data_IF_416738889918
#
_entry.id   IF_416738889918
#
_cell.length_a   1.000
_cell.length_b   1.000
_cell.length_c   1.000
_cell.angle_alpha   90.00
_cell.angle_beta   90.00
_cell.angle_gamma   90.00
#
_symmetry.space_group_name_H-M   'P 1'
#
loop_
_entity.id
_entity.type
_entity.pdbx_description
1 polymer ?
#
# COMPACT_ATOMS: atom_id res chain seq x y z
N UNK A 1 -25.93 -8.81 -0.70
CA UNK A 1 -25.86 -10.52 -0.84
C UNK A 1 -24.35 -10.12 0.13
N UNK A 2 -24.30 -10.58 1.21
CA UNK A 2 -23.01 -10.49 2.15
C UNK A 2 -23.04 -11.68 2.70
N UNK A 3 -23.23 -12.73 2.05
CA UNK A 3 -23.09 -14.42 2.68
C UNK A 3 -23.41 -15.27 1.03
N UNK A 4 -22.33 -15.15 0.79
CA UNK A 4 -21.60 -16.34 -0.64
C UNK A 4 -21.26 -17.10 0.54
N UNK A 5 -21.38 -18.83 0.80
CA UNK A 5 -20.65 -19.46 1.29
C UNK A 5 -19.72 -19.78 0.74
N UNK A 6 -18.23 -19.54 0.92
CA UNK A 6 -16.85 -19.91 0.84
C UNK A 6 -16.49 -20.59 1.21
N UNK A 7 -16.42 -22.09 0.88
CA UNK A 7 -15.86 -23.25 1.55
C UNK A 7 -15.09 -23.15 2.37
N UNK A 8 -14.16 -22.24 2.19
CA UNK A 8 -12.79 -21.88 2.97
C UNK A 8 -13.18 -20.16 4.00
N UNK A 9 -14.24 -19.84 3.68
CA UNK A 9 -14.63 -18.50 4.35
C UNK A 9 -14.80 -18.97 5.87
N UNK A 10 -14.34 -17.98 6.64
CA UNK A 10 -14.23 -18.05 7.93
C UNK A 10 -13.80 -18.67 9.29
N UNK A 11 -12.56 -19.73 8.38
CA UNK A 11 -11.64 -20.66 8.92
C UNK A 11 -11.11 -19.68 10.15
N UNK A 12 -10.84 -20.32 11.33
CA UNK A 12 -10.48 -19.88 12.82
C UNK A 12 -9.06 -19.45 12.07
N UNK A 13 -7.83 -20.19 11.16
CA UNK A 13 -6.73 -20.20 11.33
C UNK A 13 -6.79 -19.00 10.22
N UNK A 14 -7.12 -18.39 9.12
CA UNK A 14 -7.44 -17.20 7.88
C UNK A 14 -7.53 -16.01 8.90
N UNK A 15 -9.20 -16.40 10.13
CA UNK A 15 -9.48 -15.25 11.00
C UNK A 15 -7.80 -14.80 12.04
N UNK A 16 -7.35 -15.80 12.92
CA UNK A 16 -6.62 -15.54 13.53
C UNK A 16 -5.44 -14.92 13.10
N UNK A 17 -4.80 -14.96 12.25
CA UNK A 17 -3.95 -14.56 11.18
C UNK A 17 -4.22 -13.52 10.89
N UNK A 18 -5.89 -13.24 10.05
CA UNK A 18 -6.11 -11.58 9.64
C UNK A 18 -6.00 -10.98 11.08
N UNK A 19 -6.25 -11.53 11.96
CA UNK A 19 -6.39 -10.25 13.40
C UNK A 19 -4.91 -10.05 13.80
N UNK A 20 -4.31 -10.92 13.73
CA UNK A 20 -2.62 -10.53 14.03
C UNK A 20 -2.05 -9.76 12.96
N UNK A 21 -2.07 -9.76 11.66
CA UNK A 21 -2.20 -8.93 10.56
C UNK A 21 -2.48 -7.65 10.93
N UNK A 22 -3.70 -6.92 11.33
CA UNK A 22 -4.33 -6.10 11.82
C UNK A 22 -3.53 -5.61 13.05
N UNK A 23 -3.45 -6.10 14.43
CA UNK A 23 -2.25 -5.63 14.66
C UNK A 23 -1.12 -5.12 14.86
N UNK A 24 0.10 -5.89 13.86
CA UNK A 24 0.94 -5.45 13.63
C UNK A 24 0.84 -3.95 12.93
N UNK A 25 0.18 -4.01 11.79
CA UNK A 25 -0.18 -3.10 11.20
C UNK A 25 -0.83 -1.76 11.75
N UNK A 26 -1.21 -1.72 13.32
CA UNK A 26 -0.92 -0.28 14.10
C UNK A 26 0.30 -0.24 15.31
N UNK A 27 0.79 -1.69 15.69
CA UNK A 27 1.53 -1.81 16.52
C UNK A 27 3.10 -1.18 16.18
N UNK A 28 3.09 -1.51 14.81
CA UNK A 28 4.79 -1.52 14.15
C UNK A 28 4.23 0.29 13.45
N UNK A 29 2.96 0.60 13.50
CA UNK A 29 3.08 2.19 13.05
C UNK A 29 2.77 1.97 11.61
N UNK A 30 2.60 1.20 10.36
CA UNK A 30 2.80 0.32 9.12
C UNK A 30 2.40 1.65 8.53
N UNK A 31 1.04 2.22 8.87
CA UNK A 31 0.33 2.90 8.15
C UNK A 31 1.04 4.10 7.71
N UNK A 32 1.66 5.21 9.08
CA UNK A 32 2.17 6.33 9.07
C UNK A 32 3.32 5.71 8.38
N UNK A 33 4.13 5.33 8.63
CA UNK A 33 5.49 4.61 8.25
C UNK A 33 4.87 4.23 6.18
N UNK A 34 4.37 4.27 6.03
CA UNK A 34 3.58 4.03 4.57
C UNK A 34 3.50 5.21 4.11
N UNK A 35 3.08 6.33 4.49
CA UNK A 35 2.39 7.85 4.38
C UNK A 35 3.97 8.31 4.24
N UNK A 36 4.47 8.36 5.40
CA UNK A 36 6.22 9.16 5.18
C UNK A 36 6.77 8.59 4.21
N UNK A 37 7.19 7.37 4.24
CA UNK A 37 7.81 7.14 3.31
C UNK A 37 7.92 6.98 1.82
N UNK A 38 6.32 6.82 2.23
CA UNK A 38 5.77 6.84 0.06
C UNK A 38 6.07 8.59 0.08
N UNK A 39 5.68 9.36 0.68
CA UNK A 39 5.80 11.02 0.23
C UNK A 39 6.97 11.23 0.16
N UNK A 40 8.19 10.61 0.88
CA UNK A 40 9.46 10.64 0.04
C UNK A 40 9.55 10.31 -0.93
N UNK A 41 9.07 8.73 -1.63
CA UNK A 41 9.17 7.88 -2.59
C UNK A 41 8.87 8.87 -3.87
N UNK A 42 7.16 9.33 -3.55
CA UNK A 42 6.50 10.34 -4.63
C UNK A 42 7.29 10.95 -5.12
N UNK A 43 7.74 11.70 -3.96
CA UNK A 43 9.14 13.52 -4.02
C UNK A 43 10.02 13.25 -4.87
N UNK A 44 10.81 11.97 -4.93
CA UNK A 44 12.21 11.25 -5.46
C UNK A 44 11.72 11.31 -6.85
N UNK A 45 10.84 10.59 -7.13
CA UNK A 45 10.49 9.72 -9.03
C UNK A 45 9.92 11.00 -9.30
N UNK A 46 9.10 12.72 -8.91
CA UNK A 46 8.76 13.53 -9.35
C UNK A 46 9.95 14.08 -9.86
N UNK A 47 10.68 14.34 -8.62
CA UNK A 47 12.29 14.96 -9.32
C UNK A 47 13.19 14.64 -10.33
N UNK A 48 13.11 13.00 -10.47
CA UNK A 48 13.31 11.69 -11.56
C UNK A 48 12.56 12.53 -13.12
N UNK A 49 11.37 12.63 -12.73
CA UNK A 49 10.22 12.93 -14.09
C UNK A 49 10.92 14.67 -14.37
N UNK A 50 11.35 15.76 -13.34
CA UNK A 50 11.60 16.43 -14.03
C UNK A 50 12.89 16.03 -14.94
N UNK A 51 13.97 15.60 -14.51
CA UNK A 51 15.26 15.22 -14.88
C UNK A 51 14.98 14.26 -15.70
N UNK A 52 13.58 13.68 -16.62
CA UNK A 52 13.64 12.86 -17.69
C UNK A 52 12.37 12.91 -18.41
N UNK A 53 12.01 14.37 -18.53
CA UNK A 53 10.53 14.34 -18.95
C UNK A 53 10.17 13.96 -20.45
N UNK A 54 10.98 13.44 -20.65
CA UNK A 54 10.65 12.55 -22.49
C UNK A 54 10.83 11.42 -22.02
N UNK A 55 11.25 10.44 -21.16
CA UNK A 55 10.77 8.91 -20.75
C UNK A 55 9.73 8.75 -19.58
N UNK A 56 9.94 9.85 -18.58
CA UNK A 56 8.72 9.52 -17.96
C UNK A 56 8.02 10.78 -18.31
N UNK A 57 6.25 10.67 -18.55
CA UNK A 57 5.09 11.07 -18.51
C UNK A 57 4.70 11.54 -17.45
N UNK A 58 4.28 10.66 -16.32
CA UNK A 58 3.71 10.84 -14.98
C UNK A 58 4.04 10.23 -14.09
N UNK A 59 3.70 10.69 -12.59
CA UNK A 59 4.30 10.32 -11.78
C UNK A 59 2.97 10.78 -10.41
N UNK A 60 2.13 9.63 -10.37
CA UNK A 60 1.36 9.67 -8.81
C UNK A 60 0.90 8.55 -7.87
N UNK A 61 0.34 8.46 -7.42
CA UNK A 61 0.17 7.24 -5.83
C UNK A 61 -0.32 8.40 -4.69
N UNK A 62 0.27 6.97 -3.75
CA UNK A 62 -0.42 7.92 -2.33
C UNK A 62 0.25 6.13 -1.41
N UNK A 63 1.32 7.03 -0.65
CA UNK A 63 1.77 5.62 0.44
C UNK A 63 2.68 5.02 -0.51
N UNK A 64 2.99 3.98 -0.39
CA UNK A 64 3.08 2.96 -1.01
C UNK A 64 2.60 2.40 -2.72
N UNK A 65 1.47 2.96 -2.90
CA UNK A 65 0.71 2.58 -4.15
C UNK A 65 0.75 3.70 -5.29
N UNK A 66 2.31 3.23 -5.61
CA UNK A 66 2.66 4.90 -6.59
C UNK A 66 2.31 3.99 -8.08
N UNK A 67 2.25 4.75 -8.91
CA UNK A 67 2.42 4.67 -10.04
C UNK A 67 3.52 5.19 -11.05
N UNK A 68 3.88 4.85 -12.16
CA UNK A 68 5.30 5.70 -13.06
C UNK A 68 4.62 5.17 -14.42
N UNK A 69 4.52 6.49 -15.38
CA UNK A 69 4.18 6.19 -16.60
C UNK A 69 4.94 7.04 -17.28
#
# INVERSE_FOLDING_TARGET
MIHAMATFGGMGEACVTSIEALNVLYDEGLIDNAAVTGDYLLQRLQALQEKYPKIIKDVRGKGFMIGLE
#
